data_IF_777173444552
#
_entry.id   IF_777173444552
#
_cell.length_a   1.000
_cell.length_b   1.000
_cell.length_c   1.000
_cell.angle_alpha   90.00
_cell.angle_beta   90.00
_cell.angle_gamma   90.00
#
_symmetry.space_group_name_H-M   'P 1'
#
loop_
_entity.id
_entity.type
_entity.pdbx_description
1 polymer ?
#
# COMPACT_ATOMS: atom_id res chain seq x y z
N UNK A 1 -42.91 44.03 -35.58
CA UNK A 1 -43.25 43.55 -37.24
C UNK A 1 -42.89 41.88 -37.31
N UNK A 2 -43.27 41.04 -36.47
CA UNK A 2 -44.38 39.94 -36.95
C UNK A 2 -43.06 39.15 -37.88
N UNK A 3 -42.60 37.82 -38.22
CA UNK A 3 -43.47 37.32 -38.20
C UNK A 3 -43.42 35.79 -37.46
N UNK A 4 -44.11 34.85 -37.14
CA UNK A 4 -44.44 33.95 -36.54
C UNK A 4 -44.21 32.59 -38.10
N UNK A 5 -43.54 31.37 -37.60
CA UNK A 5 -44.19 30.28 -38.06
C UNK A 5 -43.69 29.08 -37.39
N UNK A 6 -45.00 28.48 -37.13
CA UNK A 6 -44.99 26.97 -36.39
C UNK A 6 -44.67 25.78 -38.08
N UNK A 7 -44.98 24.85 -37.22
CA UNK A 7 -45.41 23.42 -37.88
C UNK A 7 -44.28 22.54 -38.23
N UNK A 8 -43.91 20.91 -38.22
CA UNK A 8 -45.28 19.88 -38.32
C UNK A 8 -44.65 18.65 -36.99
N UNK A 9 -45.28 18.17 -36.40
CA UNK A 9 -45.14 16.80 -36.00
C UNK A 9 -45.50 15.61 -37.11
N UNK A 10 -44.22 14.56 -37.13
CA UNK A 10 -44.65 13.37 -37.55
C UNK A 10 -44.29 12.47 -37.05
N UNK A 11 -45.26 11.91 -36.00
CA UNK A 11 -45.14 10.48 -35.45
C UNK A 11 -45.43 9.36 -36.13
N UNK A 12 -44.47 7.92 -36.18
CA UNK A 12 -44.69 6.97 -36.89
C UNK A 12 -44.63 5.68 -35.44
N UNK A 13 -45.31 5.62 -34.66
CA UNK A 13 -46.19 4.34 -34.64
C UNK A 13 -46.09 2.90 -35.82
N UNK A 14 -45.24 1.91 -35.28
CA UNK A 14 -45.16 0.68 -35.86
C UNK A 14 -45.37 -0.28 -35.07
N UNK A 15 -46.29 -1.42 -35.05
CA UNK A 15 -46.70 -2.06 -34.23
C UNK A 15 -46.40 -3.38 -34.60
N UNK A 16 -45.91 -4.66 -34.25
CA UNK A 16 -46.10 -5.96 -34.62
C UNK A 16 -45.38 -6.39 -33.73
N UNK A 17 -45.70 -8.54 -33.10
CA UNK A 17 -46.31 -8.54 -32.85
C UNK A 17 -46.19 -9.98 -31.95
N UNK A 18 -47.09 -10.22 -31.33
CA UNK A 18 -46.26 -11.36 -30.60
C UNK A 18 -46.46 -12.78 -30.97
N UNK A 19 -45.87 -13.21 -30.14
CA UNK A 19 -46.08 -15.19 -29.94
C UNK A 19 -45.54 -15.84 -29.21
N UNK A 20 -46.85 -15.87 -28.05
CA UNK A 20 -46.65 -16.76 -26.92
C UNK A 20 -46.11 -18.34 -27.83
N UNK A 21 -45.20 -19.32 -26.85
CA UNK A 21 -44.99 -20.47 -26.94
C UNK A 21 -45.17 -21.00 -25.22
N UNK A 22 -46.39 -21.59 -24.36
CA UNK A 22 -45.95 -21.91 -22.97
C UNK A 22 -45.47 -23.68 -23.45
N UNK A 23 -44.81 -24.64 -22.70
CA UNK A 23 -44.85 -25.61 -22.05
C UNK A 23 -44.35 -25.80 -20.65
N UNK A 24 -45.63 -26.06 -19.93
CA UNK A 24 -45.43 -26.43 -18.49
C UNK A 24 -44.87 -27.60 -18.19
N UNK A 25 -44.49 -27.96 -16.91
CA UNK A 25 -44.30 -28.55 -15.67
C UNK A 25 -43.01 -29.34 -15.53
N UNK A 26 -42.29 -29.68 -14.44
CA UNK A 26 -42.30 -30.22 -13.32
C UNK A 26 -42.33 -29.10 -11.43
N UNK A 27 -42.51 -29.00 -10.90
CA UNK A 27 -42.42 -28.82 -9.39
C UNK A 27 -41.91 -29.88 -8.74
N UNK A 28 -40.65 -30.17 -8.08
CA UNK A 28 -40.14 -30.84 -6.96
C UNK A 28 -39.34 -30.36 -6.44
N UNK A 29 -39.84 -29.84 -4.62
CA UNK A 29 -39.55 -29.59 -3.65
C UNK A 29 -38.31 -29.77 -3.73
N UNK A 30 -37.10 -28.87 -3.14
CA UNK A 30 -35.67 -29.01 -2.63
C UNK A 30 -35.46 -28.26 -1.44
N UNK A 31 -35.44 -28.47 -0.47
CA UNK A 31 -35.49 -27.71 1.02
C UNK A 31 -34.11 -26.64 1.30
N UNK A 32 -34.61 -25.66 2.03
CA UNK A 32 -33.40 -24.82 3.06
C UNK A 32 -31.80 -25.47 2.72
N UNK A 33 -31.23 -24.79 2.20
CA UNK A 33 -29.28 -24.94 3.18
C UNK A 33 -28.54 -24.02 2.49
N UNK A 34 -28.84 -23.23 3.83
CA UNK A 34 -27.34 -22.41 4.06
C UNK A 34 -26.72 -21.46 2.95
N UNK A 35 -27.36 -20.05 3.67
CA UNK A 35 -26.74 -18.99 3.13
C UNK A 35 -25.00 -19.20 4.37
N UNK A 36 -24.17 -19.33 4.05
CA UNK A 36 -22.99 -19.56 4.57
C UNK A 36 -22.46 -17.88 4.93
N UNK A 37 -21.97 -17.49 5.09
CA UNK A 37 -21.56 -16.00 5.14
C UNK A 37 -20.24 -16.38 4.70
N UNK A 38 -19.43 -15.09 3.65
CA UNK A 38 -18.23 -15.24 3.08
C UNK A 38 -17.12 -15.14 4.19
N UNK A 39 -18.05 -15.14 5.18
CA UNK A 39 -16.60 -14.89 6.67
C UNK A 39 -16.38 -15.97 7.19
N UNK A 40 -17.10 -17.15 6.83
CA UNK A 40 -16.71 -19.16 7.44
C UNK A 40 -15.09 -19.43 6.61
N UNK A 41 -15.48 -18.79 5.62
CA UNK A 41 -14.29 -19.50 4.78
C UNK A 41 -13.16 -18.79 4.62
N UNK A 42 -12.95 -18.04 5.54
CA UNK A 42 -10.82 -17.36 5.86
C UNK A 42 -10.71 -17.92 7.16
N UNK A 43 -11.43 -18.33 7.95
CA UNK A 43 -10.68 -19.11 9.39
C UNK A 43 -10.23 -20.75 9.17
N UNK A 44 -10.32 -21.23 7.96
CA UNK A 44 -9.91 -22.83 7.81
C UNK A 44 -8.04 -23.09 6.83
N UNK A 45 -7.47 -21.44 6.45
CA UNK A 45 -6.25 -22.06 6.17
C UNK A 45 -5.19 -21.81 7.50
N UNK A 46 -5.21 -22.93 8.53
CA UNK A 46 -3.84 -23.24 9.22
C UNK A 46 -3.12 -24.22 7.94
N UNK A 47 -2.10 -23.62 8.19
CA UNK A 47 -1.18 -24.34 6.82
C UNK A 47 -0.03 -25.74 8.46
N UNK A 48 -1.37 -26.50 8.79
CA UNK A 48 -0.43 -28.06 8.88
C UNK A 48 0.45 -28.60 8.32
N UNK A 49 1.57 -28.66 7.50
CA UNK A 49 2.09 -29.32 6.65
C UNK A 49 3.75 -28.87 7.22
N UNK A 50 3.81 -29.97 8.20
CA UNK A 50 5.36 -30.75 8.01
C UNK A 50 5.54 -30.99 7.12
N UNK A 51 6.05 -30.68 6.31
CA UNK A 51 6.50 -31.08 5.12
C UNK A 51 8.38 -30.80 5.19
N UNK A 52 8.83 -31.72 5.06
CA UNK A 52 10.66 -31.55 4.55
C UNK A 52 10.43 -30.55 3.49
N UNK A 53 11.10 -28.84 3.88
CA UNK A 53 11.08 -27.90 3.17
C UNK A 53 12.50 -28.50 2.05
N UNK A 54 12.74 -29.35 0.94
CA UNK A 54 14.19 -28.60 0.56
C UNK A 54 14.44 -27.55 0.20
N UNK A 55 15.18 -26.85 1.15
CA UNK A 55 15.11 -25.50 0.40
C UNK A 55 16.25 -25.93 -0.58
N UNK A 56 15.71 -25.46 -1.73
CA UNK A 56 16.45 -24.50 -2.64
C UNK A 56 16.37 -23.13 -2.56
N UNK A 57 16.91 -22.78 -1.54
CA UNK A 57 17.47 -21.14 -1.52
C UNK A 57 18.29 -21.07 -2.39
N UNK A 58 18.65 -19.72 -3.09
CA UNK A 58 19.63 -19.04 -3.56
C UNK A 58 20.03 -18.60 -2.50
N UNK A 59 21.34 -18.99 -2.06
CA UNK A 59 22.06 -18.57 -1.41
C UNK A 59 23.24 -18.09 -2.21
N UNK A 60 23.09 -16.64 -2.10
CA UNK A 60 24.19 -15.73 -2.29
C UNK A 60 25.59 -16.12 -1.03
N UNK A 61 26.76 -16.18 -2.22
CA UNK A 61 27.98 -16.07 -1.53
C UNK A 61 28.30 -14.95 -1.09
N UNK A 62 28.65 -15.23 0.20
CA UNK A 62 28.88 -13.86 0.73
C UNK A 62 29.90 -12.81 -0.32
N UNK A 63 30.80 -12.88 -0.94
CA UNK A 63 30.98 -12.30 -2.28
C UNK A 63 30.02 -11.74 -3.42
N UNK A 64 29.32 -12.72 -3.54
CA UNK A 64 28.02 -12.19 -4.43
C UNK A 64 26.88 -11.17 -3.72
N UNK A 65 26.84 -11.35 -2.44
CA UNK A 65 26.61 -10.22 -1.63
C UNK A 65 27.16 -9.10 -1.53
N UNK A 66 28.63 -8.86 -1.40
CA UNK A 66 29.78 -7.88 -1.33
C UNK A 66 29.59 -7.04 -2.76
N UNK A 67 29.06 -7.97 -3.99
CA UNK A 67 29.33 -7.63 -5.60
C UNK A 67 28.02 -6.54 -5.42
N UNK A 68 27.16 -7.28 -4.67
CA UNK A 68 25.90 -6.19 -5.06
C UNK A 68 25.57 -5.10 -4.02
N UNK A 69 26.22 -4.97 -3.16
CA UNK A 69 26.28 -3.96 -2.47
C UNK A 69 27.23 -3.09 -2.86
N UNK A 70 28.27 -3.30 -3.65
CA UNK A 70 29.04 -2.15 -4.46
C UNK A 70 28.13 -1.58 -5.55
N UNK A 71 26.85 -1.64 -5.57
CA UNK A 71 26.32 -1.38 -7.10
C UNK A 71 25.07 -0.50 -6.20
N UNK A 72 25.55 0.56 -4.86
CA UNK A 72 24.32 0.99 -4.50
C UNK A 72 23.80 2.15 -5.25
N UNK A 73 22.27 2.32 -4.85
CA UNK A 73 21.75 3.46 -5.71
C UNK A 73 22.64 4.76 -5.72
N UNK A 74 22.74 5.73 -7.30
CA UNK A 74 23.36 6.68 -7.00
C UNK A 74 22.42 7.63 -6.47
N UNK A 75 23.03 8.68 -5.35
CA UNK A 75 22.01 9.56 -4.91
C UNK A 75 22.53 11.28 -5.38
N UNK A 76 21.42 11.48 -5.74
CA UNK A 76 21.69 13.48 -6.04
C UNK A 76 21.17 14.20 -5.32
N UNK A 77 22.18 14.61 -4.48
CA UNK A 77 22.45 15.46 -2.94
C UNK A 77 21.41 16.65 -3.34
N UNK A 78 21.29 16.99 -4.47
CA UNK A 78 20.07 18.12 -4.85
C UNK A 78 18.53 18.23 -4.39
N UNK A 79 18.40 16.17 -4.49
CA UNK A 79 16.79 15.99 -4.35
C UNK A 79 16.20 15.32 -2.90
N UNK A 80 15.35 15.52 -2.68
CA UNK A 80 15.12 14.94 -1.37
C UNK A 80 14.77 13.50 -1.46
N UNK A 81 15.63 12.63 -0.64
CA UNK A 81 15.29 10.98 -0.26
C UNK A 81 14.25 10.16 0.37
N UNK A 82 13.48 9.40 -0.31
CA UNK A 82 12.55 8.98 0.14
C UNK A 82 13.37 7.36 0.44
N UNK A 83 13.53 7.02 1.84
CA UNK A 83 14.07 5.61 2.34
C UNK A 83 12.33 4.73 2.65
N UNK A 84 12.33 3.66 1.94
CA UNK A 84 11.57 2.47 2.11
C UNK A 84 12.37 1.15 2.51
N UNK A 85 11.90 1.57 4.17
CA UNK A 85 12.04 0.05 5.03
C UNK A 85 11.90 -1.21 4.27
N UNK A 86 12.89 -2.01 4.33
CA UNK A 86 12.62 -3.62 3.80
C UNK A 86 13.35 -4.37 5.34
N UNK A 87 12.06 -5.33 5.20
CA UNK A 87 12.49 -6.23 5.74
C UNK A 87 12.07 -7.89 5.47
N UNK A 88 12.34 -9.15 6.36
CA UNK A 88 11.72 -10.50 5.91
C UNK A 88 10.41 -10.10 6.00
N UNK A 89 9.43 -10.86 5.04
CA UNK A 89 8.31 -10.60 5.30
C UNK A 89 7.28 -9.46 4.79
N UNK A 90 8.13 -8.49 4.96
CA UNK A 90 7.54 -7.09 4.37
C UNK A 90 6.34 -7.32 3.28
N UNK A 91 5.33 -6.56 3.43
CA UNK A 91 4.66 -6.93 2.26
C UNK A 91 4.44 -5.89 1.09
N UNK A 92 4.77 -6.65 -0.25
CA UNK A 92 5.86 -6.49 -1.12
C UNK A 92 4.88 -5.06 -1.92
N UNK A 93 3.36 -4.90 -1.93
CA UNK A 93 2.23 -3.86 -2.32
C UNK A 93 3.01 -2.55 -1.57
N UNK A 94 3.46 -2.62 -0.32
CA UNK A 94 3.78 -1.45 0.60
C UNK A 94 4.90 -1.06 0.29
N UNK A 95 5.67 -1.69 -0.49
CA UNK A 95 7.23 -0.93 -0.83
C UNK A 95 6.86 -0.61 -2.37
N UNK A 96 6.17 -1.56 -3.49
CA UNK A 96 6.06 -1.19 -4.78
C UNK A 96 5.25 0.29 -4.94
N UNK A 97 4.18 0.31 -3.97
CA UNK A 97 3.57 1.70 -4.16
C UNK A 97 3.87 2.47 -4.31
N UNK A 98 4.78 3.18 -2.98
CA UNK A 98 5.88 4.35 -2.51
C UNK A 98 6.31 4.25 -4.09
N UNK A 99 7.06 3.68 -4.22
CA UNK A 99 8.23 3.24 -5.50
C UNK A 99 7.24 3.50 -6.76
N UNK A 100 6.27 2.83 -7.27
CA UNK A 100 6.14 3.76 -8.57
C UNK A 100 5.51 4.91 -8.61
N UNK A 101 4.84 5.59 -7.19
CA UNK A 101 4.11 6.91 -7.13
C UNK A 101 5.39 7.49 -7.18
N UNK A 102 6.75 7.97 -6.48
CA UNK A 102 8.09 8.85 -5.99
C UNK A 102 9.04 8.67 -7.03
N UNK A 103 8.72 7.13 -7.51
CA UNK A 103 10.04 7.18 -8.91
C UNK A 103 9.68 7.92 -10.42
N UNK A 104 7.93 8.33 -10.64
CA UNK A 104 7.89 8.88 -12.10
C UNK A 104 8.31 10.19 -12.30
N UNK A 105 9.00 10.56 -12.98
CA UNK A 105 9.39 11.62 -13.51
C UNK A 105 8.46 12.74 -13.78
N UNK A 106 8.82 13.96 -13.28
CA UNK A 106 8.00 15.16 -14.01
C UNK A 106 7.59 14.88 -15.71
N UNK A 107 6.66 15.49 -15.96
CA UNK A 107 5.79 15.65 -17.46
C UNK A 107 7.44 15.81 -18.16
N UNK A 108 8.11 17.09 -18.23
CA UNK A 108 9.63 17.36 -18.62
C UNK A 108 10.90 16.06 -18.18
N UNK A 109 10.50 15.02 -17.84
CA UNK A 109 11.07 14.01 -17.75
C UNK A 109 12.47 14.40 -16.36
N UNK A 110 11.98 15.25 -15.72
CA UNK A 110 12.94 15.37 -14.60
C UNK A 110 13.16 14.86 -13.49
N UNK A 111 13.58 13.87 -12.76
CA UNK A 111 13.68 13.09 -11.41
C UNK A 111 13.35 14.34 -10.59
N UNK A 112 12.60 13.90 -10.13
CA UNK A 112 11.88 14.64 -8.74
C UNK A 112 12.75 14.26 -7.30
N UNK A 113 12.97 13.07 -6.97
CA UNK A 113 12.98 12.03 -5.39
C UNK A 113 14.40 11.36 -6.08
N UNK A 114 14.99 10.83 -4.93
CA UNK A 114 16.07 9.52 -4.62
C UNK A 114 15.03 9.19 -4.05
N UNK A 115 15.02 7.83 -4.46
CA UNK A 115 13.76 6.28 -3.94
C UNK A 115 14.87 5.29 -3.34
N UNK A 116 14.57 5.16 -2.73
CA UNK A 116 15.82 3.95 -1.95
C UNK A 116 14.85 3.19 -1.20
N UNK A 117 15.77 1.77 -1.07
CA UNK A 117 15.46 0.75 -0.18
C UNK A 117 16.39 0.86 1.07
N UNK A 118 15.74 0.44 2.07
CA UNK A 118 16.64 0.43 3.51
C UNK A 118 16.36 -0.71 4.07
N UNK A 119 17.93 -1.68 4.83
CA UNK A 119 17.05 -2.92 5.32
C UNK A 119 18.69 -2.90 6.36
N UNK A 120 18.57 -3.93 7.70
CA UNK A 120 19.58 -3.43 8.64
C UNK A 120 20.60 -3.76 7.82
N UNK A 121 20.62 -4.73 7.26
CA UNK A 121 21.61 -5.31 6.47
C UNK A 121 21.82 -5.87 4.81
N UNK A 122 22.79 -5.91 4.19
CA UNK A 122 23.12 -6.13 2.64
C UNK A 122 22.51 -8.36 2.61
N UNK A 123 21.15 -8.67 2.87
CA UNK A 123 20.80 -9.66 2.37
C UNK A 123 19.83 -9.67 1.47
N UNK A 124 19.44 -11.04 1.06
CA UNK A 124 18.11 -11.23 0.37
C UNK A 124 17.20 -11.64 1.34
N UNK A 125 15.83 -10.26 0.70
CA UNK A 125 14.89 -10.56 2.06
C UNK A 125 13.79 -11.21 0.89
N UNK A 126 12.70 -11.78 1.36
CA UNK A 126 11.40 -12.72 0.65
C UNK A 126 10.37 -12.03 1.30
N UNK A 127 9.78 -10.90 0.38
CA UNK A 127 7.75 -10.93 0.68
C UNK A 127 7.04 -11.35 1.03
N UNK A 128 6.03 -11.08 1.80
CA UNK A 128 5.12 -12.12 1.93
C UNK A 128 4.81 -13.03 0.49
N UNK A 129 4.55 -12.37 -0.40
CA UNK A 129 3.81 -13.09 -1.36
C UNK A 129 5.34 -13.56 -2.40
N UNK A 130 6.64 -13.58 -1.42
CA UNK A 130 7.79 -14.41 -2.15
C UNK A 130 8.57 -13.56 -3.69
N UNK A 131 8.50 -12.60 -3.37
CA UNK A 131 9.39 -12.05 -4.04
C UNK A 131 10.82 -11.85 -3.47
N UNK A 132 11.52 -12.13 -4.37
CA UNK A 132 13.17 -12.07 -3.54
C UNK A 132 13.46 -10.16 -3.73
N UNK A 133 14.12 -9.69 -2.89
CA UNK A 133 14.75 -8.82 -3.47
C UNK A 133 16.19 -8.13 -2.26
N UNK A 134 16.78 -7.35 -2.88
CA UNK A 134 17.83 -6.63 -1.86
C UNK A 134 17.95 -5.12 -1.75
N UNK A 135 18.50 -4.94 -0.60
CA UNK A 135 18.14 -3.29 -0.29
C UNK A 135 19.17 -2.64 -1.04
N UNK A 136 18.92 -1.63 -1.58
CA UNK A 136 20.14 -0.56 -2.03
C UNK A 136 21.00 0.00 -1.11
N UNK A 137 20.51 0.29 0.32
CA UNK A 137 21.04 0.67 1.60
C UNK A 137 20.71 -0.32 2.78
N UNK A 138 21.96 -0.06 3.89
CA UNK A 138 21.49 -0.51 5.27
C UNK A 138 21.30 0.50 6.21
N UNK A 139 21.13 0.33 7.32
CA UNK A 139 21.23 1.26 8.78
C UNK A 139 22.12 2.29 8.74
N UNK A 140 24.00 1.08 8.39
CA UNK A 140 25.05 1.51 9.09
C UNK A 140 25.27 2.68 7.38
N UNK A 141 24.95 2.49 6.30
CA UNK A 141 25.51 3.72 5.27
C UNK A 141 24.02 4.21 4.91
N UNK A 142 22.96 4.45 5.55
CA UNK A 142 21.81 5.30 4.34
C UNK A 142 22.83 6.27 4.79
N UNK A 143 21.68 6.88 3.24
CA UNK A 143 21.90 8.24 3.51
C UNK A 143 20.87 9.17 4.59
N UNK A 144 21.21 10.30 4.62
CA UNK A 144 20.08 11.34 5.28
C UNK A 144 19.01 11.34 4.86
N UNK A 145 17.71 10.92 5.04
CA UNK A 145 16.62 10.55 4.81
C UNK A 145 15.40 12.17 4.58
N UNK A 146 15.08 12.06 3.72
CA UNK A 146 14.02 13.65 4.18
C UNK A 146 12.44 12.85 4.43
N UNK A 147 12.62 11.76 3.78
CA UNK A 147 10.82 11.25 3.78
C UNK A 147 11.20 9.09 4.55
N UNK A 148 10.58 9.09 5.60
CA UNK A 148 10.90 7.51 5.89
C UNK A 148 9.36 6.86 5.83
N UNK A 149 9.41 5.60 5.15
CA UNK A 149 8.40 5.19 4.25
C UNK A 149 8.43 3.62 5.58
N UNK A 150 7.53 2.86 6.52
CA UNK A 150 7.42 2.00 7.41
C UNK A 150 6.57 1.59 6.81
N UNK A 151 6.60 -0.09 5.93
CA UNK A 151 5.17 -0.83 5.67
C UNK A 151 5.32 -1.98 7.04
N UNK A 152 4.40 -2.68 6.04
CA UNK A 152 4.20 -3.80 7.44
C UNK A 152 4.55 -5.10 7.01
N UNK A 153 4.22 -6.25 7.84
CA UNK A 153 4.32 -8.19 7.02
C UNK A 153 3.14 -8.04 8.10
N UNK A 154 2.19 -9.49 7.66
CA UNK A 154 1.44 -9.81 8.25
C UNK A 154 1.45 -10.32 10.06
N UNK A 155 2.75 -10.57 10.41
CA UNK A 155 3.06 -10.89 11.63
C UNK A 155 4.34 -9.85 12.19
N UNK A 156 4.26 -8.94 12.73
CA UNK A 156 5.26 -7.80 13.30
C UNK A 156 5.85 -8.59 14.45
N UNK A 157 5.64 -9.15 14.86
CA UNK A 157 5.82 -10.02 16.20
C UNK A 157 7.89 -10.12 16.15
N UNK A 158 8.59 -10.19 15.58
CA UNK A 158 9.52 -9.62 15.02
C UNK A 158 10.37 -8.64 14.60
N UNK A 159 9.46 -8.10 13.35
CA UNK A 159 9.87 -6.27 13.55
C UNK A 159 9.72 -5.15 14.85
N UNK A 160 8.97 -5.64 15.88
CA UNK A 160 9.02 -4.88 16.81
C UNK A 160 9.80 -5.37 17.97
N UNK A 161 10.06 -6.21 17.88
CA UNK A 161 11.35 -6.88 18.73
C UNK A 161 12.51 -6.33 18.73
N UNK A 162 12.43 -6.03 16.74
CA UNK A 162 14.19 -5.85 16.45
C UNK A 162 14.08 -4.07 16.84
N UNK A 163 15.41 -4.41 18.16
CA UNK A 163 15.45 -3.03 18.74
C UNK A 163 16.94 -2.58 17.48
N UNK A 164 17.11 -2.83 16.79
CA UNK A 164 18.42 -2.06 15.72
C UNK A 164 17.03 -1.42 14.68
N UNK A 165 16.29 -1.73 14.12
CA UNK A 165 14.91 -1.40 13.39
C UNK A 165 13.87 -0.55 13.83
N UNK A 166 13.82 -0.49 15.31
CA UNK A 166 13.10 0.71 16.35
C UNK A 166 14.01 1.60 16.41
N UNK A 167 15.40 1.18 16.67
CA UNK A 167 16.08 2.53 16.59
C UNK A 167 16.48 3.30 15.49
N UNK A 168 16.55 2.32 14.32
CA UNK A 168 16.60 3.13 13.27
C UNK A 168 15.91 4.13 12.73
N UNK A 169 14.20 3.40 12.98
CA UNK A 169 12.81 4.67 12.76
C UNK A 169 13.19 5.68 13.74
N UNK A 170 13.58 5.70 14.81
CA UNK A 170 13.65 6.62 15.89
C UNK A 170 14.39 8.39 15.59
N UNK A 171 15.89 7.05 15.11
CA UNK A 171 16.84 8.22 14.71
C UNK A 171 16.86 8.76 13.34
N UNK A 172 15.93 8.33 12.25
CA UNK A 172 15.96 9.09 11.42
C UNK A 172 14.13 10.24 11.35
N UNK A 173 13.88 9.82 12.22
CA UNK A 173 12.47 10.81 12.33
C UNK A 173 12.53 11.89 12.60
N UNK A 174 14.52 11.92 13.58
CA UNK A 174 14.47 13.37 14.36
C UNK A 174 14.77 14.57 12.68
N UNK A 175 14.91 14.01 12.13
CA UNK A 175 15.50 14.68 10.70
C UNK A 175 14.84 14.76 9.31
N UNK A 176 13.55 13.78 9.58
CA UNK A 176 12.80 13.54 8.22
C UNK A 176 11.41 14.53 8.60
N UNK A 177 11.33 15.43 7.37
CA UNK A 177 10.19 15.78 7.31
C UNK A 177 9.30 15.08 7.26
N UNK A 178 8.80 14.08 6.82
CA UNK A 178 7.70 12.69 6.58
C UNK A 178 7.88 11.63 7.31
N UNK A 179 7.39 11.24 8.09
CA UNK A 179 7.44 9.30 8.53
C UNK A 179 5.95 9.35 8.15
N UNK A 180 5.63 7.84 7.09
CA UNK A 180 4.84 7.46 6.96
C UNK A 180 4.63 5.82 7.34
N UNK A 181 3.18 5.87 7.69
CA UNK A 181 3.13 3.88 8.13
C UNK A 181 2.14 3.04 7.31
N UNK A 182 2.44 2.03 6.74
CA UNK A 182 1.43 1.59 5.93
C UNK A 182 0.72 0.63 7.14
N UNK A 183 -0.23 0.07 7.08
CA UNK A 183 -1.04 -1.20 7.67
C UNK A 183 -0.48 -1.24 8.96
N UNK A 184 -0.11 -2.20 9.22
CA UNK A 184 0.83 -2.86 10.55
C UNK A 184 2.00 -2.45 11.02
N UNK A 185 2.71 -1.66 9.89
CA UNK A 185 3.71 -1.25 9.97
C UNK A 185 3.47 0.64 11.34
N UNK A 186 2.23 0.42 11.57
CA UNK A 186 1.69 2.01 12.66
C UNK A 186 2.38 1.29 14.37
N UNK A 187 2.35 -0.09 14.05
CA UNK A 187 3.11 -0.96 15.74
C UNK A 187 4.47 -0.22 15.84
N UNK A 188 5.37 -0.25 14.77
CA UNK A 188 6.64 0.48 14.78
C UNK A 188 6.74 1.36 14.88
N UNK A 189 5.56 2.58 14.55
CA UNK A 189 5.74 3.38 14.80
C UNK A 189 5.21 3.74 16.81
N UNK A 190 4.47 3.17 16.76
CA UNK A 190 3.61 2.76 18.03
C UNK A 190 5.25 2.52 19.10
N UNK A 191 5.68 1.38 18.74
CA UNK A 191 7.16 1.11 19.18
C UNK A 191 8.35 2.25 19.59
N UNK A 192 8.57 2.79 18.39
CA UNK A 192 9.43 3.92 18.95
C UNK A 192 8.95 4.98 19.45
N UNK A 193 7.95 5.43 20.44
CA UNK A 193 7.14 6.63 20.71
C UNK A 193 7.06 7.55 20.00
N UNK A 194 7.56 7.68 19.05
CA UNK A 194 7.63 9.06 17.92
C UNK A 194 6.21 9.87 17.87
N UNK A 195 5.36 9.36 17.93
CA UNK A 195 3.99 9.56 17.33
C UNK A 195 2.91 10.08 18.66
N UNK A 196 3.66 9.79 20.22
CA UNK A 196 2.47 9.99 20.99
C UNK A 196 1.81 10.98 20.95
N UNK A 197 0.56 10.73 21.07
CA UNK A 197 -0.76 12.01 21.08
C UNK A 197 -1.24 12.14 19.53
N UNK A 198 -0.43 11.49 18.32
CA UNK A 198 -0.75 11.72 17.43
C UNK A 198 -2.36 10.63 16.80
N UNK A 199 -2.30 11.66 16.03
CA UNK A 199 -3.58 10.49 15.23
C UNK A 199 -2.97 9.58 14.03
N UNK A 200 -3.37 8.25 14.23
CA UNK A 200 -2.61 7.43 13.39
C UNK A 200 -3.87 6.15 12.83
N UNK A 201 -3.47 5.71 11.56
CA UNK A 201 -4.64 4.16 11.22
C UNK A 201 -4.14 3.37 10.74
N UNK A 202 -4.31 2.07 10.79
CA UNK A 202 -3.82 0.69 11.03
C UNK A 202 -4.31 -0.07 9.77
N UNK A 203 -3.97 -1.62 9.67
CA UNK A 203 -5.10 -1.96 8.98
C UNK A 203 -6.63 -2.29 9.26
N UNK A 204 -7.20 -2.43 8.49
CA UNK A 204 -8.63 -2.57 8.72
C UNK A 204 -9.45 -3.87 9.57
N UNK A 205 -9.37 -3.51 10.94
CA UNK A 205 -9.77 -4.19 12.44
C UNK A 205 -8.50 -4.17 13.54
N UNK A 206 -7.60 -3.97 12.97
CA UNK A 206 -6.44 -3.91 13.91
C UNK A 206 -6.42 -3.07 14.56
N UNK A 207 -7.43 -1.41 14.56
CA UNK A 207 -7.45 -0.52 15.31
C UNK A 207 -7.34 -0.43 16.74
N UNK A 208 -8.35 -1.52 17.33
CA UNK A 208 -8.52 -1.73 18.78
C UNK A 208 -7.04 -2.45 19.26
N UNK A 209 -6.12 -3.40 18.12
CA UNK A 209 -5.23 -4.17 19.04
C UNK A 209 -4.41 -2.95 19.06
N UNK A 210 -4.11 -1.89 18.05
CA UNK A 210 -2.87 -1.39 17.66
C UNK A 210 -3.21 -0.06 19.46
N UNK A 211 -4.28 0.56 19.38
CA UNK A 211 -4.62 1.71 20.73
C UNK A 211 -4.67 0.48 21.97
N UNK A 212 -4.60 -0.39 22.37
CA UNK A 212 -4.80 -1.62 23.41
C UNK A 212 -3.09 -1.64 23.44
N UNK A 213 -2.17 -1.73 22.72
CA UNK A 213 -0.91 -2.16 22.63
C UNK A 213 0.10 -0.72 22.67
N UNK A 214 -0.48 0.19 22.34
CA UNK A 214 0.01 1.59 22.08
C UNK A 214 -0.81 2.69 22.57
N UNK A 215 -0.89 2.68 23.58
CA UNK A 215 -2.14 3.87 23.96
C UNK A 215 -2.11 5.08 24.26
N UNK A 216 -0.77 5.47 24.04
CA UNK A 216 -0.23 6.99 23.73
C UNK A 216 -1.10 7.57 22.41
N UNK A 217 -1.17 6.36 21.38
CA UNK A 217 -1.21 6.78 20.11
C UNK A 217 -2.97 7.21 19.97
N UNK A 218 -3.31 8.23 18.82
CA UNK A 218 -4.69 8.53 18.84
C UNK A 218 -5.15 7.58 17.76
N UNK A 219 -5.52 6.08 17.72
CA UNK A 219 -5.53 4.97 16.47
C UNK A 219 -7.57 5.61 16.44
N UNK A 220 -7.25 5.92 14.87
CA UNK A 220 -8.70 6.40 14.14
C UNK A 220 -9.50 5.11 13.91
N UNK A 221 -10.64 5.15 13.17
CA UNK A 221 -11.64 4.11 12.88
C UNK A 221 -11.69 3.42 11.77
N UNK A 222 -10.54 2.74 11.71
CA UNK A 222 -9.81 1.92 10.62
C UNK A 222 -11.01 1.61 9.27
N UNK A 223 -12.02 1.06 9.73
CA UNK A 223 -13.38 0.76 8.99
C UNK A 223 -13.87 1.83 8.17
N UNK A 224 -13.46 3.01 8.31
CA UNK A 224 -14.01 4.13 7.68
C UNK A 224 -12.78 5.15 7.23
N UNK A 225 -11.79 4.71 8.04
CA UNK A 225 -10.81 6.12 7.37
C UNK A 225 -9.38 5.31 6.85
N UNK A 226 -9.21 5.71 5.50
CA UNK A 226 -7.50 4.99 4.82
C UNK A 226 -6.31 5.86 5.08
N UNK A 227 -6.88 6.20 5.38
CA UNK A 227 -5.45 8.05 5.12
C UNK A 227 -5.29 8.40 6.47
N UNK A 228 -4.83 8.95 7.28
CA UNK A 228 -4.76 10.01 8.06
C UNK A 228 -3.60 10.59 8.30
N UNK A 229 -3.73 12.33 8.45
CA UNK A 229 -2.14 12.99 8.92
C UNK A 229 -2.61 13.72 9.73
N UNK A 230 -1.35 13.90 10.44
CA UNK A 230 -1.12 14.40 11.66
C UNK A 230 0.17 15.14 11.93
N UNK A 231 0.59 16.43 11.41
CA UNK A 231 1.79 17.39 11.69
C UNK A 231 2.65 16.51 10.18
N UNK A 232 3.84 15.84 10.65
CA UNK A 232 4.46 15.05 9.44
C UNK A 232 4.64 13.49 9.71
N UNK A 233 3.12 13.13 10.11
CA UNK A 233 2.73 11.71 10.61
C UNK A 233 1.74 11.65 9.14
N UNK A 234 1.93 10.50 8.96
CA UNK A 234 0.96 10.05 7.66
C UNK A 234 0.83 8.52 8.09
N UNK A 235 -0.32 8.35 7.77
CA UNK A 235 -0.62 6.61 8.08
C UNK A 235 -1.54 6.09 6.71
N UNK A 236 -1.64 4.89 6.96
CA UNK A 236 -2.46 4.14 5.51
C UNK A 236 -3.25 2.94 5.93
N UNK A 237 -3.92 2.18 5.65
CA UNK A 237 -4.73 1.03 5.74
C UNK A 237 -3.70 0.05 5.44
N UNK A 238 -2.55 0.31 4.54
CA UNK A 238 -1.72 -0.97 3.87
C UNK A 238 -2.39 -0.99 2.45
N UNK A 239 -1.52 -2.05 1.86
CA UNK A 239 -2.07 -2.74 0.62
C UNK A 239 -2.43 -1.33 -0.55
N UNK A 240 -3.33 -1.90 -1.19
CA UNK A 240 -3.87 -0.47 -2.22
C UNK A 240 -3.76 1.24 -1.92
N UNK A 241 -4.13 0.97 -0.39
CA UNK A 241 -4.19 1.99 0.15
C UNK A 241 -2.52 3.01 0.63
N UNK A 242 -1.79 2.68 0.49
CA UNK A 242 -0.36 2.90 0.57
C UNK A 242 -0.71 4.08 -0.46
N UNK A 243 -0.91 3.83 -2.00
CA UNK A 243 -1.29 4.14 -2.83
C UNK A 243 -1.29 5.82 -2.53
N UNK A 244 -2.69 6.13 -1.35
CA UNK A 244 -3.28 6.98 -0.96
C UNK A 244 -2.23 7.80 -0.35
N UNK A 245 -1.66 7.16 0.67
CA UNK A 245 -0.35 7.87 1.69
C UNK A 245 0.71 8.18 0.61
N UNK A 246 1.34 7.59 -0.48
CA UNK A 246 2.13 7.96 -1.52
C UNK A 246 1.53 9.19 -1.92
N UNK A 247 0.03 9.16 -2.81
CA UNK A 247 -0.25 10.30 -3.55
C UNK A 247 -0.29 11.46 -2.93
N UNK A 248 -0.91 11.65 -1.77
CA UNK A 248 -1.23 12.54 -0.72
C UNK A 248 0.20 13.27 -0.43
N UNK A 249 0.85 12.43 0.20
CA UNK A 249 2.70 13.11 0.19
C UNK A 249 3.31 14.15 -0.96
N UNK A 250 3.12 13.13 -2.40
CA UNK A 250 3.26 13.72 -3.65
C UNK A 250 2.89 15.13 -3.83
N UNK A 251 1.18 15.40 -3.65
CA UNK A 251 1.03 16.45 -3.70
C UNK A 251 1.56 17.58 -2.94
N UNK A 252 1.40 17.27 -1.97
CA UNK A 252 2.48 18.35 -0.85
C UNK A 252 3.70 18.45 -1.24
N UNK A 253 4.53 17.24 -2.16
CA UNK A 253 5.55 17.71 -2.17
C UNK A 253 5.92 18.32 -3.18
N UNK A 254 4.69 18.27 -4.46
CA UNK A 254 4.98 19.15 -5.95
C UNK A 254 3.84 19.53 -6.14
N UNK A 255 2.78 19.31 -6.33
CA UNK A 255 1.13 19.80 -6.87
C UNK A 255 0.66 19.11 -7.22
N UNK A 256 -0.49 18.91 -7.23
CA UNK A 256 -1.84 18.45 -7.73
C UNK A 256 -2.16 17.87 -9.33
N UNK A 257 -1.13 18.87 -10.00
CA UNK A 257 -0.95 18.92 -11.37
C UNK A 257 -0.22 17.52 -11.54
N UNK A 258 1.13 17.36 -11.01
CA UNK A 258 1.79 16.38 -10.74
C UNK A 258 1.15 15.25 -10.24
N UNK A 259 0.44 15.27 -9.78
CA UNK A 259 -0.20 13.97 -8.43
C UNK A 259 -1.35 13.31 -9.73
N UNK A 260 -1.92 14.64 -10.50
CA UNK A 260 -2.97 13.48 -11.05
C UNK A 260 -2.35 13.04 -12.33
N UNK A 261 -1.34 13.67 -13.00
CA UNK A 261 -0.09 12.87 -14.22
C UNK A 261 0.50 11.37 -13.86
N UNK A 262 0.38 11.39 -12.25
CA UNK A 262 1.32 10.14 -11.86
C UNK A 262 -0.26 9.02 -11.17
N UNK A 263 -1.14 9.61 -10.82
CA UNK A 263 -2.40 8.60 -10.77
C UNK A 263 -3.29 8.23 -12.56
N UNK A 264 -2.90 8.94 -13.46
CA UNK A 264 -2.94 8.76 -14.89
C UNK A 264 -1.76 7.68 -15.69
N UNK A 265 -0.77 8.00 -15.16
CA UNK A 265 -0.06 7.03 -15.84
C UNK A 265 0.17 6.08 -15.02
N UNK A 266 -0.73 5.38 -13.72
CA UNK A 266 -0.55 4.42 -13.05
C UNK A 266 -2.14 3.47 -13.43
N UNK A 267 -2.92 4.52 -13.99
CA UNK A 267 -4.33 3.55 -14.88
C UNK A 267 -5.01 4.17 -12.80
N UNK A 268 -4.49 4.68 -11.91
CA UNK A 268 -5.41 4.55 -10.54
C UNK A 268 -6.89 5.57 -10.77
N UNK A 269 -6.66 6.22 -11.91
CA UNK A 269 -8.06 6.71 -11.90
C UNK A 269 -8.93 6.13 -12.78
N UNK A 270 -8.82 5.20 -13.34
CA UNK A 270 -9.51 3.81 -14.10
C UNK A 270 -9.87 2.99 -13.34
N UNK A 271 -8.83 2.53 -12.36
CA UNK A 271 -9.39 1.58 -11.05
C UNK A 271 -10.85 2.23 -10.45
N UNK A 272 -10.66 3.64 -10.06
CA UNK A 272 -11.82 4.32 -9.51
C UNK A 272 -13.30 4.08 -9.92
N UNK A 273 -13.13 4.01 -11.73
CA UNK A 273 -14.28 3.86 -12.59
C UNK A 273 -14.64 2.67 -12.72
N UNK A 274 -13.96 1.60 -12.35
CA UNK A 274 -14.39 0.04 -13.16
C UNK A 274 -15.82 0.02 -12.23
N UNK A 275 -16.67 -0.38 -13.85
CA UNK A 275 -17.89 -1.11 -12.99
C UNK A 275 -18.03 -2.06 -13.94
N UNK A 276 -18.42 -3.06 -13.44
CA UNK A 276 -18.38 -4.84 -13.67
C UNK A 276 -19.63 -4.42 -14.77
#
# INVERSE_FOLDING_TARGET
MKHSLLIFLTVCTIFFGCSEQKKNENIEQATDEQTTSVADSLASCSPNQTGSSSQTGYNLSKEELQSLAKNTKHIDSNLPTIGILMYDKVLMTELTAPMDVFAKHSEDGKQLFNVITIAEKYDLFTSEEGLKMFPDYTFANSPKLDIIIVPSAYDMTNQVKNKNLVDFIKVQNENTDYTISNCAGASLIGETGIAEGKKIVTWIGGGTELQKNYPKLKVQDDSKISFVEDGKFMSSNGNLASYISSLELLEKLTNKKHRKFVESYLYLDRLQQWKK
#
